data_IF_790299132746
#
_entry.id   IF_790299132746
#
_cell.length_a   1.000
_cell.length_b   1.000
_cell.length_c   1.000
_cell.angle_alpha   90.00
_cell.angle_beta   90.00
_cell.angle_gamma   90.00
#
_symmetry.space_group_name_H-M   'P 1'
#
loop_
_entity.id
_entity.type
_entity.pdbx_description
1 polymer ?
#
# COMPACT_ATOMS: atom_id res chain seq x y z
N UNK A 1 1.53 14.69 3.47
CA UNK A 1 0.91 15.55 2.33
C UNK A 1 0.29 15.58 0.89
N UNK A 2 1.07 15.13 0.21
CA UNK A 2 0.64 14.84 -1.34
C UNK A 2 -0.03 13.29 -1.17
N UNK A 3 0.86 12.54 -1.03
CA UNK A 3 0.83 11.11 -0.78
C UNK A 3 -0.96 10.82 0.38
N UNK A 4 -1.02 11.41 1.27
CA UNK A 4 -2.60 11.63 2.14
C UNK A 4 -3.91 11.87 1.09
N UNK A 5 -3.12 13.21 0.41
CA UNK A 5 -4.03 14.04 -0.33
C UNK A 5 -4.52 12.58 -1.73
N UNK A 6 -3.37 12.21 -2.24
CA UNK A 6 -3.74 10.82 -2.94
C UNK A 6 -4.55 9.52 -2.33
N UNK A 7 -4.29 9.12 -0.95
CA UNK A 7 -5.03 8.29 -0.34
C UNK A 7 -6.11 8.40 0.11
N UNK A 8 -6.30 9.93 0.41
CA UNK A 8 -7.56 9.87 0.44
C UNK A 8 -8.74 10.30 -0.60
N UNK A 9 -8.12 10.93 -1.77
CA UNK A 9 -9.40 10.77 -3.34
C UNK A 9 -9.00 9.75 -3.84
N UNK A 10 -8.43 8.47 -3.50
CA UNK A 10 -8.39 6.96 -4.27
C UNK A 10 -9.48 6.28 -3.18
N UNK A 11 -9.18 6.29 -2.18
CA UNK A 11 -9.64 4.98 -1.19
C UNK A 11 -10.28 5.82 0.19
N UNK A 12 -9.82 6.87 0.84
CA UNK A 12 -11.33 7.06 1.80
C UNK A 12 -11.92 7.55 1.58
N UNK A 13 -11.92 9.05 0.55
CA UNK A 13 -12.97 10.00 0.50
C UNK A 13 -14.87 9.36 0.46
N UNK A 14 -14.65 8.34 -0.33
CA UNK A 14 -16.14 7.77 -0.51
C UNK A 14 -17.09 6.87 0.36
N UNK A 15 -15.89 6.23 0.79
CA UNK A 15 -16.30 5.90 2.09
C UNK A 15 -16.41 6.70 3.71
N UNK A 16 -15.99 7.56 3.57
CA UNK A 16 -16.06 8.48 4.58
C UNK A 16 -17.10 9.71 4.73
N UNK A 17 -17.44 9.96 3.48
CA UNK A 17 -19.15 10.93 2.89
C UNK A 17 -19.94 10.12 2.83
N UNK A 18 -19.67 8.75 2.70
CA UNK A 18 -21.13 7.41 3.11
C UNK A 18 -22.06 8.19 4.10
N UNK A 19 -23.32 7.94 3.58
CA UNK A 19 -24.22 8.66 4.65
C UNK A 19 -24.43 9.77 5.07
N UNK A 20 -23.39 10.58 4.63
CA UNK A 20 -23.02 12.64 5.26
C UNK A 20 -23.54 13.08 4.05
N UNK A 21 -23.47 12.50 2.90
CA UNK A 21 -23.29 13.18 1.06
C UNK A 21 -24.86 12.81 0.19
N UNK A 22 -25.65 13.02 0.47
CA UNK A 22 -27.14 12.78 -0.35
C UNK A 22 -26.26 11.88 -1.69
N UNK A 23 -26.84 10.77 -2.01
CA UNK A 23 -26.34 10.25 -3.29
C UNK A 23 -26.13 10.54 -4.27
N UNK A 24 -26.84 11.43 -4.84
CA UNK A 24 -26.36 12.39 -5.89
C UNK A 24 -24.94 12.76 -6.23
N UNK A 25 -24.91 13.40 -5.10
CA UNK A 25 -23.51 13.98 -4.95
C UNK A 25 -22.35 12.98 -5.03
N UNK A 26 -22.91 12.11 -3.92
CA UNK A 26 -21.61 10.49 -3.56
C UNK A 26 -21.52 10.07 -5.40
N UNK A 27 -22.16 9.78 -6.05
CA UNK A 27 -22.42 9.39 -7.68
C UNK A 27 -21.59 10.35 -8.09
N UNK A 28 -21.77 11.73 -8.54
CA UNK A 28 -20.98 12.42 -9.27
C UNK A 28 -19.87 12.15 -8.80
N UNK A 29 -19.06 12.64 -7.17
CA UNK A 29 -18.02 12.36 -6.71
C UNK A 29 -16.94 11.39 -7.30
N UNK A 30 -17.97 9.85 -7.39
CA UNK A 30 -17.43 8.75 -7.72
C UNK A 30 -16.79 8.89 -8.59
N UNK A 31 -17.80 9.55 -9.77
CA UNK A 31 -16.79 9.45 -11.41
C UNK A 31 -15.71 9.89 -11.21
N UNK A 32 -15.03 11.12 -10.61
CA UNK A 32 -13.81 11.34 -10.28
C UNK A 32 -12.76 10.81 -9.77
N UNK A 33 -13.37 10.06 -8.30
CA UNK A 33 -12.44 8.57 -8.00
C UNK A 33 -12.21 8.00 -9.07
N UNK A 34 -12.84 7.26 -9.75
CA UNK A 34 -13.21 6.03 -10.93
C UNK A 34 -12.02 6.64 -11.93
N UNK A 35 -12.42 7.95 -12.36
CA UNK A 35 -11.58 8.22 -13.05
C UNK A 35 -10.07 8.25 -13.18
N UNK A 36 -9.88 9.04 -12.20
CA UNK A 36 -8.85 9.13 -11.66
C UNK A 36 -7.82 7.90 -11.38
N UNK A 37 -8.56 6.73 -10.66
CA UNK A 37 -7.92 5.74 -10.11
C UNK A 37 -7.51 4.58 -11.82
N UNK A 38 -8.44 4.69 -12.71
CA UNK A 38 -8.13 4.03 -13.57
C UNK A 38 -6.70 4.66 -14.40
N UNK A 39 -6.40 6.08 -14.62
CA UNK A 39 -5.23 6.70 -15.35
C UNK A 39 -4.39 6.61 -14.01
N UNK A 40 -4.37 6.47 -12.83
CA UNK A 40 -3.25 6.19 -12.00
C UNK A 40 -2.41 4.73 -11.91
N UNK A 41 -3.16 3.63 -13.07
CA UNK A 41 -2.53 2.18 -12.54
C UNK A 41 -1.48 2.10 -12.98
N UNK A 42 -0.67 1.09 -12.92
CA UNK A 42 0.78 0.75 -12.98
C UNK A 42 1.12 0.59 -14.41
N UNK A 43 -0.29 -0.36 -14.91
CA UNK A 43 -0.77 -0.50 -16.32
C UNK A 43 -1.93 -0.35 -16.51
N UNK A 44 -1.94 0.62 -17.67
CA UNK A 44 -3.23 1.50 -18.20
C UNK A 44 -3.29 0.52 -19.52
N UNK A 45 -4.57 0.04 -19.73
CA UNK A 45 -5.41 -0.73 -21.11
C UNK A 45 -5.65 0.57 -21.95
N UNK A 46 -6.58 0.33 -22.78
CA UNK A 46 -6.84 1.10 -23.63
C UNK A 46 -8.53 0.85 -22.81
N UNK A 47 -9.05 -0.15 -22.67
CA UNK A 47 -9.53 0.17 -22.02
C UNK A 47 -10.30 1.08 -20.88
N UNK A 48 -8.73 1.02 -19.55
CA UNK A 48 -9.24 1.93 -18.82
C UNK A 48 -9.04 3.45 -19.20
N UNK A 49 -8.11 3.75 -20.43
CA UNK A 49 -8.06 5.12 -21.08
C UNK A 49 -9.84 5.36 -21.45
N UNK A 50 -10.03 4.44 -22.12
CA UNK A 50 -11.47 4.82 -22.69
C UNK A 50 -12.60 4.94 -21.19
N UNK A 51 -12.59 4.64 -20.37
CA UNK A 51 -13.30 4.66 -19.40
C UNK A 51 -13.15 5.52 -18.02
N UNK A 52 -11.66 5.84 -18.28
CA UNK A 52 -11.08 7.13 -17.34
C UNK A 52 -10.56 8.45 -18.31
N UNK A 53 -11.42 8.33 -19.69
CA UNK A 53 -11.55 9.52 -20.15
C UNK A 53 -13.24 9.82 -20.13
N UNK A 54 -14.39 8.83 -20.06
CA UNK A 54 -15.75 8.90 -19.63
C UNK A 54 -16.43 9.78 -18.70
N UNK A 55 -15.19 8.97 -17.13
CA UNK A 55 -15.74 8.93 -16.34
C UNK A 55 -15.07 10.98 -15.88
N UNK A 56 -14.48 11.64 -16.27
CA UNK A 56 -14.06 12.65 -16.01
C UNK A 56 -14.71 13.90 -16.83
N UNK A 57 -14.96 13.46 -18.33
CA UNK A 57 -15.46 13.96 -18.54
C UNK A 57 -17.54 14.52 -18.34
N UNK A 58 -17.95 13.39 -17.84
CA UNK A 58 -19.19 13.00 -16.84
C UNK A 58 -19.41 14.06 -15.63
N UNK A 59 -17.88 14.16 -14.98
CA UNK A 59 -17.84 14.96 -13.99
C UNK A 59 -17.91 16.24 -14.07
N UNK A 60 -16.85 16.48 -15.13
CA UNK A 60 -16.82 18.16 -15.19
C UNK A 60 -18.20 18.49 -15.97
N UNK A 61 -18.95 17.86 -16.61
CA UNK A 61 -20.59 17.93 -17.43
C UNK A 61 -21.68 18.09 -15.72
N UNK A 62 -21.03 17.73 -14.90
CA UNK A 62 -22.01 17.34 -13.84
C UNK A 62 -21.66 18.76 -12.60
N UNK A 63 -20.30 19.15 -12.60
CA UNK A 63 -20.02 20.13 -11.56
C UNK A 63 -20.91 21.10 -11.36
N UNK A 64 -21.82 21.46 -12.37
CA UNK A 64 -22.99 22.79 -12.24
C UNK A 64 -24.09 21.90 -10.61
N UNK A 65 -24.13 20.79 -10.13
CA UNK A 65 -24.55 20.39 -9.27
C UNK A 65 -24.09 21.24 -7.88
N UNK A 66 -22.71 21.98 -8.22
CA UNK A 66 -22.26 22.13 -7.13
C UNK A 66 -22.49 23.81 -7.03
N UNK A 67 -21.91 24.33 -8.39
CA UNK A 67 -22.55 25.62 -8.68
C UNK A 67 -21.91 25.99 -9.68
N UNK A 68 -22.27 27.15 -10.80
CA UNK A 68 -21.85 27.51 -12.00
C UNK A 68 -19.98 27.72 -12.06
N UNK A 69 -19.71 28.65 -10.47
CA UNK A 69 -18.58 29.16 -10.04
C UNK A 69 -17.54 28.33 -9.98
N UNK A 70 -17.95 26.70 -9.60
CA UNK A 70 -17.19 25.71 -9.56
C UNK A 70 -16.18 25.09 -11.04
N UNK A 71 -16.52 25.97 -11.90
CA UNK A 71 -16.38 25.18 -12.99
C UNK A 71 -15.54 26.23 -13.48
N UNK A 72 -13.86 25.73 -12.86
CA UNK A 72 -13.01 26.53 -12.71
C UNK A 72 -11.64 25.85 -14.03
N UNK A 73 -10.53 26.43 -14.25
CA UNK A 73 -9.79 26.37 -15.06
C UNK A 73 -9.40 24.60 -14.40
N UNK A 74 -9.14 24.43 -13.19
CA UNK A 74 -8.23 23.08 -12.67
C UNK A 74 -9.75 22.21 -12.52
N UNK A 75 -10.67 22.38 -12.64
CA UNK A 75 -11.93 21.29 -13.13
C UNK A 75 -12.21 21.34 -14.73
N UNK A 76 -11.89 22.06 -15.87
CA UNK A 76 -11.78 21.70 -17.43
C UNK A 76 -9.92 21.07 -17.68
N UNK A 77 -9.19 21.41 -16.36
CA UNK A 77 -8.11 20.08 -16.97
C UNK A 77 -8.01 19.12 -16.55
N UNK A 78 -9.36 18.58 -15.76
CA UNK A 78 -9.58 17.17 -15.53
C UNK A 78 -9.82 16.22 -17.26
N UNK A 79 -10.08 16.85 -18.32
CA UNK A 79 -10.74 16.49 -19.42
C UNK A 79 -9.44 16.28 -20.55
N UNK A 80 -8.28 16.60 -19.92
CA UNK A 80 -6.98 16.71 -20.48
C UNK A 80 -6.08 15.10 -20.42
N UNK A 81 -6.45 14.96 -19.07
CA UNK A 81 -5.63 13.72 -18.49
C UNK A 81 -5.39 12.66 -18.97
N UNK A 82 -6.69 12.13 -19.62
CA UNK A 82 -6.54 10.83 -20.29
C UNK A 82 -5.68 10.95 -21.26
N UNK A 83 -5.63 12.02 -22.25
CA UNK A 83 -4.48 12.26 -23.23
C UNK A 83 -3.43 12.76 -22.75
N UNK A 84 -3.51 13.21 -21.76
CA UNK A 84 -1.72 13.45 -21.13
C UNK A 84 -1.15 11.87 -20.60
N UNK A 85 -2.13 10.76 -19.89
CA UNK A 85 -1.78 9.39 -20.08
C UNK A 85 -1.35 8.39 -21.02
N UNK A 86 -2.19 9.41 -22.57
CA UNK A 86 -1.56 8.23 -23.78
C UNK A 86 -0.30 8.85 -24.17
N UNK A 87 0.33 9.85 -23.59
CA UNK A 87 1.38 10.78 -24.30
C UNK A 87 2.65 10.41 -23.58
N UNK A 88 2.45 10.55 -22.36
CA UNK A 88 3.37 10.22 -21.39
C UNK A 88 3.07 9.36 -20.53
N UNK A 89 2.41 8.21 -20.55
CA UNK A 89 2.27 7.07 -19.49
C UNK A 89 1.26 7.35 -18.21
N UNK A 90 1.35 6.67 -17.31
CA UNK A 90 0.29 6.74 -16.04
C UNK A 90 0.32 8.35 -15.45
N UNK A 91 -0.51 8.83 -14.35
CA UNK A 91 -0.63 10.02 -14.28
C UNK A 91 0.43 10.12 -13.13
N UNK A 92 0.70 8.59 -12.02
CA UNK A 92 2.11 9.13 -11.22
C UNK A 92 3.35 9.12 -11.66
N UNK A 93 3.84 9.20 -12.73
CA UNK A 93 4.65 9.16 -13.72
C UNK A 93 5.10 10.49 -14.35
N UNK A 94 4.36 11.38 -14.59
CA UNK A 94 4.24 12.58 -14.73
C UNK A 94 4.30 13.82 -13.76
N UNK A 95 3.81 12.98 -12.28
CA UNK A 95 3.20 13.97 -11.15
C UNK A 95 4.12 14.64 -10.50
N UNK A 96 4.57 15.96 -9.93
CA UNK A 96 5.21 17.24 -9.74
C UNK A 96 5.46 16.41 -8.06
N UNK A 97 4.98 15.21 -7.32
CA UNK A 97 4.84 14.86 -6.35
C UNK A 97 6.54 15.05 -5.62
N UNK A 98 7.34 13.87 -6.74
CA UNK A 98 8.60 13.79 -6.51
C UNK A 98 9.19 14.84 -6.32
N UNK A 99 9.04 16.02 -7.44
CA UNK A 99 9.90 16.80 -7.62
C UNK A 99 9.60 17.79 -6.58
N UNK A 100 8.48 17.82 -6.01
CA UNK A 100 8.16 19.04 -4.99
C UNK A 100 8.98 17.99 -3.23
N UNK A 101 8.83 16.96 -3.25
CA UNK A 101 9.65 16.16 -2.07
C UNK A 101 11.28 16.38 -2.06
N UNK A 102 11.89 16.49 -3.27
CA UNK A 102 12.75 16.77 -3.26
C UNK A 102 13.41 18.02 -3.20
N UNK A 103 12.75 19.09 -3.89
CA UNK A 103 12.81 20.31 -3.00
C UNK A 103 12.65 20.53 -1.88
N UNK A 104 11.96 20.11 -1.10
CA UNK A 104 11.99 19.68 0.67
C UNK A 104 12.99 19.51 1.30
N UNK A 105 13.52 18.22 0.17
CA UNK A 105 15.18 17.26 0.96
C UNK A 105 16.02 18.62 0.42
N UNK A 106 16.29 18.86 -1.00
CA UNK A 106 17.40 20.49 -1.19
C UNK A 106 17.10 21.59 0.18
N UNK A 107 16.13 21.84 0.36
CA UNK A 107 15.42 22.83 1.21
C UNK A 107 15.98 22.31 3.21
N UNK A 108 16.13 21.31 3.43
CA UNK A 108 16.38 20.72 4.42
C UNK A 108 17.86 20.93 4.55
N UNK A 109 18.78 20.88 3.51
CA UNK A 109 20.22 20.89 3.45
C UNK A 109 20.71 22.44 3.37
N UNK A 110 19.81 23.66 3.66
CA UNK A 110 20.12 24.74 3.99
C UNK A 110 20.01 24.95 5.21
N UNK A 111 21.26 25.50 6.14
CA UNK A 111 21.27 25.93 7.82
C UNK A 111 21.33 27.34 7.69
N UNK A 112 22.39 27.80 6.79
CA UNK A 112 23.04 29.09 6.97
C UNK A 112 22.51 30.15 5.85
N UNK A 113 22.32 31.19 5.66
CA UNK A 113 22.00 31.98 4.50
C UNK A 113 23.76 32.09 3.32
N UNK A 114 24.69 31.66 4.68
CA UNK A 114 26.38 31.83 3.66
C UNK A 114 26.52 30.34 2.69
N UNK A 115 26.74 31.00 1.95
CA UNK A 115 27.52 29.39 1.07
C UNK A 115 26.30 28.49 0.71
N UNK A 116 25.46 28.73 0.55
CA UNK A 116 23.79 27.68 0.62
C UNK A 116 24.11 26.83 -1.20
N UNK A 117 24.71 27.48 -1.95
CA UNK A 117 24.94 26.41 -2.99
C UNK A 117 25.86 25.17 -2.46
N UNK A 118 27.14 25.61 -1.98
CA UNK A 118 28.00 24.33 -1.30
C UNK A 118 27.80 23.91 -0.02
N UNK A 119 26.33 24.37 0.74
CA UNK A 119 25.91 23.75 1.81
C UNK A 119 25.18 22.35 0.91
N UNK A 120 24.08 23.01 0.02
CA UNK A 120 23.01 21.87 -0.43
C UNK A 120 23.99 21.05 -1.59
N UNK A 121 25.06 21.41 -2.46
CA UNK A 121 26.26 20.28 -3.20
C UNK A 121 26.49 19.63 -2.14
N UNK A 122 27.43 19.65 -1.16
CA UNK A 122 27.89 19.24 -0.11
C UNK A 122 27.36 18.32 0.36
N UNK A 123 26.31 18.49 0.88
CA UNK A 123 25.27 17.48 1.66
C UNK A 123 24.80 16.37 0.61
N UNK A 124 24.19 17.07 -0.61
CA UNK A 124 23.93 15.86 -1.00
C UNK A 124 24.74 14.95 -1.92
N UNK A 125 26.12 15.33 -1.84
CA UNK A 125 27.16 14.76 -2.05
C UNK A 125 27.13 13.62 -1.03
N UNK A 126 27.23 14.11 0.22
CA UNK A 126 27.44 13.25 1.36
C UNK A 126 26.53 12.25 1.67
N UNK A 127 25.10 12.74 1.27
CA UNK A 127 24.02 11.04 1.28
C UNK A 127 23.73 10.37 0.69
N UNK A 128 24.81 10.63 -0.64
CA UNK A 128 24.22 10.15 -1.77
C UNK A 128 25.95 8.73 -1.21
N UNK A 129 26.53 9.24 -0.89
CA UNK A 129 28.33 8.41 -0.84
C UNK A 129 27.92 7.49 0.38
N UNK A 130 27.23 7.72 1.29
CA UNK A 130 27.20 7.21 2.46
C UNK A 130 26.52 5.83 2.49
N UNK A 131 25.81 5.38 1.16
CA UNK A 131 25.15 4.49 1.34
C UNK A 131 26.39 3.16 0.15
N UNK A 132 26.96 4.01 -0.88
CA UNK A 132 28.26 3.08 -1.36
C UNK A 132 29.11 2.56 -0.24
N UNK A 133 29.24 3.90 0.76
CA UNK A 133 30.35 3.66 1.82
C UNK A 133 30.17 2.45 2.40
N UNK A 134 29.04 2.37 2.91
CA UNK A 134 28.01 1.06 3.87
C UNK A 134 28.75 0.00 2.86
N UNK A 135 28.16 0.06 1.75
CA UNK A 135 28.03 -1.44 1.38
C UNK A 135 29.73 -1.49 0.97
N UNK A 136 30.64 -0.96 0.79
CA UNK A 136 31.85 -1.38 0.96
C UNK A 136 32.79 -1.19 2.20
N UNK A 137 31.71 -1.14 3.03
CA UNK A 137 32.44 -0.96 4.21
C UNK A 137 32.84 -2.47 4.96
N UNK A 138 33.90 -2.38 6.44
CA UNK A 138 34.33 -3.45 6.22
C UNK A 138 33.51 -4.56 7.31
N UNK A 139 33.07 -5.36 8.07
CA UNK A 139 32.30 -6.34 8.40
C UNK A 139 32.15 -5.58 9.65
N UNK A 140 33.08 -5.08 10.34
CA UNK A 140 33.45 -4.57 12.07
C UNK A 140 32.78 -3.27 11.97
N UNK A 141 32.71 -2.34 10.96
CA UNK A 141 32.00 -1.06 10.76
C UNK A 141 30.48 -1.39 10.06
N UNK A 142 30.22 -2.43 9.62
CA UNK A 142 28.41 -2.38 9.16
C UNK A 142 27.67 -3.28 10.57
N UNK A 143 28.92 -3.89 11.22
CA UNK A 143 28.30 -4.48 12.72
C UNK A 143 28.20 -3.35 13.40
N UNK A 144 29.00 -2.04 13.67
CA UNK A 144 29.12 -0.55 14.42
C UNK A 144 27.59 0.03 13.92
N UNK A 145 27.72 0.00 12.70
CA UNK A 145 26.59 0.86 11.93
C UNK A 145 25.22 0.48 12.31
N UNK A 146 25.40 -0.98 12.84
CA UNK A 146 23.86 -1.76 12.76
C UNK A 146 23.12 -2.26 11.64
N UNK A 147 23.91 -2.06 10.24
CA UNK A 147 23.76 -1.93 9.08
C UNK A 147 23.32 -3.90 8.71
N UNK A 148 23.14 -4.25 9.25
CA UNK A 148 23.00 -5.80 8.94
C UNK A 148 21.41 -6.01 8.49
N UNK A 149 20.86 -6.04 6.77
CA UNK A 149 20.15 -6.92 6.28
C UNK A 149 20.80 -7.86 6.04
N UNK A 150 19.95 -9.04 6.46
CA UNK A 150 20.44 -10.32 5.82
C UNK A 150 20.84 -10.25 4.38
N UNK A 151 21.70 -10.37 3.85
CA UNK A 151 21.40 -10.54 2.14
C UNK A 151 21.33 -12.20 1.78
N UNK A 152 20.41 -12.17 1.12
CA UNK A 152 20.16 -13.42 0.49
C UNK A 152 18.87 -14.57 1.06
N UNK A 153 18.23 -14.37 1.98
CA UNK A 153 16.95 -14.87 3.05
C UNK A 153 15.95 -14.25 1.70
N UNK A 154 14.47 -14.57 1.37
CA UNK A 154 13.33 -13.88 0.74
C UNK A 154 12.58 -13.86 1.79
N UNK A 155 12.69 -14.35 2.99
CA UNK A 155 11.59 -13.98 4.12
C UNK A 155 12.96 -13.65 5.26
N UNK A 156 13.19 -12.61 5.84
CA UNK A 156 13.35 -12.17 7.08
C UNK A 156 12.30 -11.91 8.06
N UNK A 157 12.39 -12.81 9.26
CA UNK A 157 11.40 -12.72 10.12
C UNK A 157 12.07 -11.61 10.97
N UNK A 158 11.33 -10.65 11.66
CA UNK A 158 12.07 -9.60 12.23
C UNK A 158 11.06 -9.32 13.76
N UNK A 159 11.45 -10.14 14.55
CA UNK A 159 10.79 -9.96 15.83
C UNK A 159 11.79 -10.83 16.81
N UNK A 160 11.72 -11.04 17.98
CA UNK A 160 11.18 -11.71 19.11
C UNK A 160 10.57 -12.99 18.59
N UNK A 161 11.62 -14.53 18.60
CA UNK A 161 10.09 -15.44 17.89
C UNK A 161 8.89 -15.47 19.24
N UNK A 162 7.77 -16.45 19.29
CA UNK A 162 7.04 -16.57 20.59
C UNK A 162 6.54 -17.90 20.11
N UNK A 163 6.59 -19.13 21.22
CA UNK A 163 6.18 -20.03 21.08
C UNK A 163 4.84 -20.27 21.08
N UNK A 164 4.11 -20.95 20.01
CA UNK A 164 2.35 -20.93 19.39
C UNK A 164 1.94 -21.65 20.48
N UNK A 165 0.93 -21.62 21.29
CA UNK A 165 0.10 -22.58 22.05
C UNK A 165 -1.33 -22.74 21.81
N UNK A 166 -1.91 -23.80 22.17
CA UNK A 166 -3.74 -24.05 21.62
C UNK A 166 -4.10 -24.05 20.49
N UNK A 167 -4.83 -23.19 20.75
CA UNK A 167 -5.72 -23.34 19.34
C UNK A 167 -5.39 -23.05 17.57
N UNK A 168 -4.12 -22.07 17.85
CA UNK A 168 -3.12 -21.36 16.66
C UNK A 168 -2.43 -23.13 16.00
N UNK A 169 -1.86 -23.60 17.26
CA UNK A 169 -1.21 -24.78 16.92
C UNK A 169 -2.22 -25.71 16.59
N UNK A 170 -2.81 -26.19 16.77
CA UNK A 170 -4.25 -26.96 16.09
C UNK A 170 -4.74 -26.57 14.83
N UNK A 171 -5.08 -25.25 14.91
CA UNK A 171 -5.38 -24.88 13.59
C UNK A 171 -4.10 -25.10 12.18
N UNK A 172 -2.79 -24.83 12.17
CA UNK A 172 -1.03 -25.30 11.60
C UNK A 172 -1.27 -26.63 11.63
N UNK A 173 -1.72 -27.68 12.65
CA UNK A 173 -1.27 -28.95 12.85
C UNK A 173 -3.02 -29.37 11.73
N UNK A 174 -4.04 -29.35 11.44
CA UNK A 174 -5.18 -29.75 10.68
C UNK A 174 -4.90 -28.94 9.65
N UNK A 175 -4.72 -28.02 8.77
CA UNK A 175 -4.40 -27.33 7.68
C UNK A 175 -3.04 -27.99 6.90
N UNK A 176 -1.84 -27.83 7.51
CA UNK A 176 -0.61 -28.18 7.32
C UNK A 176 0.12 -29.59 7.83
N UNK A 177 -0.66 -30.56 7.86
CA UNK A 177 -0.11 -31.85 8.53
C UNK A 177 1.56 -32.13 8.17
N UNK A 178 1.88 -32.19 6.77
CA UNK A 178 2.89 -32.59 6.36
C UNK A 178 3.86 -31.71 6.05
N UNK A 179 3.71 -30.87 6.78
CA UNK A 179 4.89 -29.70 6.30
C UNK A 179 5.73 -29.37 7.91
N UNK A 180 5.10 -30.03 9.06
CA UNK A 180 5.65 -29.82 10.27
C UNK A 180 6.83 -30.89 10.91
N UNK A 181 7.92 -30.12 10.61
CA UNK A 181 9.22 -30.93 11.44
C UNK A 181 9.69 -30.58 12.35
N UNK A 182 9.47 -29.88 13.53
CA UNK A 182 9.81 -28.61 14.65
C UNK A 182 8.87 -27.61 14.76
N UNK A 183 9.30 -27.27 15.82
CA UNK A 183 8.18 -25.86 16.67
C UNK A 183 7.69 -25.05 15.78
N UNK A 184 6.40 -24.85 16.18
CA UNK A 184 6.10 -23.67 15.48
C UNK A 184 6.32 -22.69 16.18
N UNK A 185 6.31 -21.12 15.55
CA UNK A 185 6.73 -20.12 16.41
C UNK A 185 6.32 -19.30 15.56
N UNK A 186 5.61 -17.87 16.25
CA UNK A 186 4.86 -16.96 15.96
C UNK A 186 5.71 -15.72 15.71
N UNK A 187 6.12 -15.09 14.88
CA UNK A 187 6.49 -13.47 14.24
C UNK A 187 5.53 -12.64 14.59
N UNK A 188 5.83 -11.22 15.23
CA UNK A 188 5.14 -9.65 14.76
C UNK A 188 5.46 -9.13 13.43
N UNK A 189 6.37 -9.65 12.96
CA UNK A 189 6.58 -8.90 11.80
C UNK A 189 7.21 -9.72 10.99
N UNK A 190 7.21 -9.39 9.41
CA UNK A 190 7.91 -10.20 8.05
C UNK A 190 8.30 -9.56 6.94
N UNK A 191 9.15 -9.63 6.41
CA UNK A 191 10.00 -9.09 5.48
C UNK A 191 10.46 -10.02 4.51
N UNK A 192 9.51 -9.39 3.38
CA UNK A 192 9.54 -10.12 2.21
C UNK A 192 10.44 -9.73 1.10
N UNK A 193 10.76 -10.13 0.15
CA UNK A 193 11.33 -9.46 -0.66
C UNK A 193 11.21 -8.11 -1.46
N UNK A 194 9.84 -7.74 -1.13
CA UNK A 194 9.08 -7.02 -1.55
C UNK A 194 8.69 -5.82 -0.84
N UNK A 195 7.94 -6.15 0.60
CA UNK A 195 7.08 -5.41 1.59
C UNK A 195 7.73 -5.99 3.22
N UNK A 196 6.99 -5.35 3.99
CA UNK A 196 7.23 -5.59 5.76
C UNK A 196 5.30 -5.85 5.43
N UNK A 197 5.31 -6.58 6.40
CA UNK A 197 4.07 -7.22 6.60
C UNK A 197 3.83 -7.38 8.22
N UNK A 198 2.91 -7.36 9.54
CA UNK A 198 2.43 -7.21 10.33
C UNK A 198 1.48 -7.82 10.69
N UNK A 199 1.55 -8.92 11.59
CA UNK A 199 0.82 -9.29 12.73
C UNK A 199 -0.77 -8.16 13.41
N UNK A 200 -1.65 -8.71 13.02
CA UNK A 200 -2.76 -7.38 14.26
C UNK A 200 -2.48 -7.20 15.46
N UNK A 201 -1.10 -8.35 16.30
CA UNK A 201 -0.59 -8.05 17.38
C UNK A 201 0.37 -6.77 17.62
N UNK A 202 0.55 -6.30 16.32
CA UNK A 202 1.77 -5.55 16.36
C UNK A 202 1.13 -4.09 16.55
N UNK A 203 1.56 -3.22 17.86
CA UNK A 203 0.81 -2.55 18.22
C UNK A 203 1.61 -0.96 17.91
N UNK A 204 3.18 -0.80 17.56
CA UNK A 204 3.87 -0.02 17.38
C UNK A 204 3.66 0.53 15.50
N UNK A 205 3.03 0.41 14.46
CA UNK A 205 2.93 0.74 13.10
C UNK A 205 3.68 1.88 13.35
N UNK A 206 5.09 2.53 12.53
CA UNK A 206 4.96 3.92 12.51
C UNK A 206 4.29 4.59 12.10
N UNK A 207 4.42 4.57 10.16
CA UNK A 207 3.49 4.82 9.32
C UNK A 207 2.57 4.24 8.39
N UNK A 208 2.23 2.88 8.08
CA UNK A 208 1.38 1.96 7.49
C UNK A 208 0.84 0.83 7.86
N UNK A 209 -0.07 0.61 7.99
CA UNK A 209 -0.83 -0.46 8.74
C UNK A 209 -0.86 -1.26 7.32
N UNK A 210 0.40 -2.33 7.38
CA UNK A 210 0.17 -3.96 6.31
C UNK A 210 -0.23 -4.89 6.67
N UNK A 211 -1.49 -4.96 7.58
CA UNK A 211 -2.11 -5.92 8.19
C UNK A 211 -3.09 -6.66 7.28
N UNK A 212 -3.38 -5.63 6.17
CA UNK A 212 -4.33 -6.07 4.97
C UNK A 212 -3.39 -6.55 3.76
N UNK A 213 -4.07 -8.09 3.03
CA UNK A 213 -3.63 -8.44 2.16
C UNK A 213 -4.44 -8.83 1.43
N UNK A 214 -3.95 -8.83 -0.16
CA UNK A 214 -5.19 -9.46 -1.41
C UNK A 214 -4.37 -10.14 -1.97
N UNK A 215 -5.07 -11.37 -1.82
CA UNK A 215 -4.14 -12.77 -2.86
C UNK A 215 -4.68 -13.04 -4.30
N UNK A 216 -3.90 -13.94 -4.71
CA UNK A 216 -4.47 -14.31 -6.33
C UNK A 216 -5.59 -13.91 -6.86
N UNK A 217 -6.52 -14.61 -5.71
CA UNK A 217 -7.70 -14.88 -6.23
C UNK A 217 -8.79 -13.57 -5.92
N UNK A 218 -8.48 -12.78 -5.72
CA UNK A 218 -9.30 -11.57 -5.44
C UNK A 218 -9.90 -11.53 -4.03
N UNK A 219 -9.50 -12.59 -3.36
CA UNK A 219 -9.63 -12.92 -2.08
C UNK A 219 -8.88 -11.53 -0.99
N UNK A 220 -9.83 -10.87 -0.65
CA UNK A 220 -9.06 -9.69 0.47
C UNK A 220 -8.95 -10.28 1.89
N UNK A 221 -7.60 -10.08 2.82
CA UNK A 221 -7.28 -11.26 3.68
C UNK A 221 -6.64 -10.45 5.08
N UNK A 222 -6.98 -10.49 6.29
CA UNK A 222 -6.54 -9.59 7.32
C UNK A 222 -5.49 -10.69 7.63
N UNK A 223 -4.42 -10.49 8.20
CA UNK A 223 -3.15 -10.75 8.64
C UNK A 223 -3.34 -11.04 10.09
N UNK A 224 -3.53 -12.47 11.23
CA UNK A 224 -4.27 -12.17 12.33
C UNK A 224 -2.48 -12.86 12.88
N UNK A 225 -2.37 -13.13 12.41
CA UNK A 225 -0.85 -14.09 12.66
C UNK A 225 0.10 -14.34 11.81
N UNK A 226 1.60 -14.64 11.95
CA UNK A 226 2.69 -15.32 11.07
C UNK A 226 3.17 -15.77 11.81
N UNK A 227 3.50 -17.21 11.57
CA UNK A 227 4.24 -18.43 11.87
C UNK A 227 5.11 -19.23 11.10
N UNK A 228 6.31 -19.12 11.76
CA UNK A 228 7.35 -20.19 11.10
C UNK A 228 7.45 -21.26 11.24
N UNK A 229 7.28 -22.18 10.24
CA UNK A 229 7.51 -23.61 10.97
C UNK A 229 8.78 -24.11 10.39
N UNK A 230 9.43 -24.88 11.39
CA UNK A 230 11.00 -25.32 10.95
C UNK A 230 10.80 -26.69 10.08
N UNK A 231 11.10 -26.99 8.90
CA UNK A 231 10.91 -28.17 7.99
C UNK A 231 12.40 -28.30 7.98
N UNK A 232 12.04 -29.83 7.15
CA UNK A 232 13.84 -30.84 7.04
C UNK A 232 14.62 -30.07 6.05
N UNK A 233 14.35 -29.02 5.27
CA UNK A 233 15.09 -28.75 4.58
C UNK A 233 14.91 -27.09 4.14
N UNK A 234 13.79 -26.28 5.20
CA UNK A 234 14.09 -24.66 4.89
C UNK A 234 12.96 -24.65 6.24
N UNK A 235 13.12 -23.00 6.69
CA UNK A 235 11.87 -22.58 7.89
C UNK A 235 11.20 -22.11 6.57
N UNK A 236 9.86 -22.52 6.91
CA UNK A 236 8.84 -21.94 5.95
C UNK A 236 7.91 -20.90 6.86
N UNK A 237 7.30 -19.51 5.95
CA UNK A 237 6.65 -18.69 6.49
C UNK A 237 5.05 -19.13 5.89
N UNK A 238 4.39 -19.28 7.25
CA UNK A 238 2.56 -18.96 7.14
C UNK A 238 1.94 -17.60 7.55
N UNK A 239 0.91 -17.54 7.08
CA UNK A 239 0.03 -16.17 7.26
C UNK A 239 -1.21 -17.25 7.48
N UNK A 240 -1.78 -16.89 8.96
CA UNK A 240 -3.32 -17.14 9.49
C UNK A 240 -4.00 -15.80 9.33
N UNK A 241 -5.14 -16.25 8.37
CA UNK A 241 -5.74 -14.60 7.85
C UNK A 241 -7.17 -15.25 7.92
N UNK A 242 -8.07 -14.05 7.90
CA UNK A 242 -9.25 -14.31 7.89
C UNK A 242 -9.89 -13.99 6.41
N UNK A 243 -10.75 -15.28 6.35
CA UNK A 243 -10.94 -14.73 4.80
C UNK A 243 -12.38 -13.64 4.51
N UNK A 244 -12.13 -12.84 3.64
CA UNK A 244 -13.64 -11.52 3.33
C UNK A 244 -13.50 -12.21 1.88
N UNK A 245 -15.02 -11.85 1.39
CA UNK A 245 -15.71 -11.99 0.69
C UNK A 245 -15.96 -10.48 0.30
N UNK A 246 -15.48 -10.26 -1.19
CA UNK A 246 -15.15 -8.68 -1.36
C UNK A 246 -16.02 -8.32 -2.35
N UNK A 247 -16.98 -7.30 -2.60
CA UNK A 247 -18.03 -6.53 -3.37
C UNK A 247 -17.38 -5.19 -3.59
N UNK A 248 -17.22 -5.08 -4.89
CA UNK A 248 -16.76 -3.79 -5.34
C UNK A 248 -18.41 -3.02 -5.18
N UNK A 249 -17.95 -1.45 -4.66
CA UNK A 249 -18.56 -0.48 -4.38
C UNK A 249 -18.51 0.72 -5.30
N UNK A 250 -19.36 1.67 -4.75
CA UNK A 250 -19.85 3.12 -5.47
C UNK A 250 -19.47 3.47 -6.78
N UNK A 251 -19.49 1.85 -7.36
CA UNK A 251 -18.99 2.39 -8.95
C UNK A 251 -17.70 1.99 -9.39
N UNK A 252 -17.09 1.82 -8.45
CA UNK A 252 -15.30 1.28 -8.74
C UNK A 252 -15.01 0.06 -7.87
N UNK A 253 -13.84 -0.35 -8.90
CA UNK A 253 -13.58 -1.39 -8.99
C UNK A 253 -12.46 -2.09 -7.70
N UNK A 254 -11.89 -0.73 -7.09
CA UNK A 254 -10.80 -0.60 -6.61
C UNK A 254 -11.38 -0.53 -4.81
N UNK A 255 -12.43 0.06 -4.71
CA UNK A 255 -12.74 -0.05 -3.22
C UNK A 255 -13.99 -1.01 -3.08
N UNK A 256 -13.32 -1.76 -2.15
CA UNK A 256 -14.39 -3.06 -1.82
C UNK A 256 -15.09 -3.35 -0.42
N UNK A 257 -16.62 -3.60 -0.23
CA UNK A 257 -16.92 -3.55 1.19
C UNK A 257 -16.70 -5.11 1.03
N UNK A 258 -16.41 -5.64 2.20
CA UNK A 258 -15.64 -7.04 2.44
C UNK A 258 -16.96 -7.26 3.80
N UNK A 259 -17.06 -8.46 3.90
CA UNK A 259 -17.69 -9.35 4.50
C UNK A 259 -16.67 -10.47 5.20
N UNK A 260 -16.99 -10.88 6.02
CA UNK A 260 -16.68 -12.10 6.59
C UNK A 260 -16.93 -13.61 6.29
N UNK A 261 -16.36 -14.03 5.75
CA UNK A 261 -17.01 -15.47 4.45
C UNK A 261 -16.39 -16.72 5.30
N UNK A 262 -15.90 -16.97 5.90
CA UNK A 262 -14.98 -18.24 6.30
C UNK A 262 -14.06 -18.27 8.25
N UNK A 263 -14.00 -19.53 7.95
CA UNK A 263 -13.18 -19.63 9.47
C UNK A 263 -11.31 -19.09 9.03
N UNK A 264 -10.47 -19.12 9.64
CA UNK A 264 -8.95 -19.05 9.71
C UNK A 264 -8.54 -19.75 8.56
N UNK A 265 -8.03 -19.43 7.94
CA UNK A 265 -7.17 -20.04 6.26
C UNK A 265 -5.30 -19.57 6.75
N UNK A 266 -4.67 -20.83 6.85
CA UNK A 266 -3.18 -21.20 7.10
C UNK A 266 -2.56 -21.05 5.65
N UNK A 267 -2.55 -19.77 5.27
CA UNK A 267 -1.37 -19.80 3.51
C UNK A 267 -0.24 -19.28 3.90
N UNK A 268 0.77 -20.91 3.14
CA UNK A 268 2.09 -19.98 2.92
C UNK A 268 2.40 -19.04 2.12
N UNK A 269 3.37 -18.33 2.26
CA UNK A 269 4.25 -16.87 1.90
C UNK A 269 4.98 -17.61 0.67
N UNK A 270 4.60 -17.85 -0.55
CA UNK A 270 4.91 -17.44 -1.87
C UNK A 270 4.38 -17.12 -2.57
N UNK A 271 5.16 -15.70 -2.38
CA UNK A 271 5.10 -14.31 -3.53
C UNK A 271 3.72 -14.64 -4.20
N UNK A 272 3.13 -13.63 -4.14
CA UNK A 272 1.65 -13.04 -5.21
C UNK A 272 0.62 -12.13 -4.21
N UNK A 273 1.38 -12.14 -2.92
CA UNK A 273 0.46 -11.02 -1.95
C UNK A 273 0.64 -9.72 -2.15
N UNK A 274 -0.05 -8.70 -2.54
CA UNK A 274 0.01 -7.38 -2.37
C UNK A 274 -0.71 -7.14 -1.62
N UNK A 275 0.17 -6.06 -0.44
CA UNK A 275 -0.68 -4.99 0.56
C UNK A 275 -1.86 -4.37 -0.10
N UNK A 276 -2.59 -4.57 1.33
CA UNK A 276 -3.86 -3.57 0.76
C UNK A 276 -3.89 -2.52 1.92
N UNK A 277 -4.66 -1.67 1.42
CA UNK A 277 -5.17 -0.71 2.89
C UNK A 277 -6.44 -1.36 2.95
N UNK A 278 -7.04 -0.50 4.23
CA UNK A 278 -8.32 -1.37 4.88
C UNK A 278 -8.33 -0.17 6.09
N UNK A 279 -9.93 -0.24 6.01
CA UNK A 279 -10.62 1.04 7.42
C UNK A 279 -11.60 0.69 7.37
N UNK A 280 -12.15 0.36 8.99
CA UNK A 280 -13.56 -0.31 9.42
C UNK A 280 -14.27 1.53 9.77
N UNK A 281 -15.33 1.76 9.03
CA UNK A 281 -16.02 2.90 9.33
C UNK A 281 -17.75 2.06 9.57
N UNK A 282 -18.29 2.81 10.57
CA UNK A 282 -19.78 2.46 10.98
C UNK A 282 -19.58 1.02 11.22
N UNK A 283 -19.00 0.56 11.67
CA UNK A 283 -18.75 -1.07 12.05
C UNK A 283 -19.04 -2.47 10.23
N UNK A 284 -18.79 -1.44 9.35
CA UNK A 284 -18.13 -2.12 8.09
C UNK A 284 -16.59 -2.00 7.92
N UNK A 285 -16.01 -3.02 7.11
CA UNK A 285 -15.07 -3.28 7.10
C UNK A 285 -14.95 -2.86 5.40
N UNK A 286 -13.84 -2.13 4.79
CA UNK A 286 -13.74 -1.73 3.73
C UNK A 286 -12.14 -2.22 3.63
N UNK A 287 -11.62 -2.74 2.16
CA UNK A 287 -10.71 -3.20 1.82
C UNK A 287 -10.67 -2.21 0.05
N UNK A 288 -8.94 -1.54 -0.12
CA UNK A 288 -8.63 -1.02 -1.08
C UNK A 288 -7.40 -1.75 -1.88
N UNK A 289 -7.69 -1.72 -2.94
CA UNK A 289 -7.12 -2.44 -3.99
C UNK A 289 -6.31 -1.29 -4.59
N UNK A 290 -4.47 -1.96 -3.78
CA UNK A 290 -3.34 -0.82 -4.31
C UNK A 290 -2.74 -1.05 -5.80
N UNK A 291 -2.73 0.18 -6.16
CA UNK A 291 -2.00 0.34 -7.44
C UNK A 291 -0.65 -0.46 -7.65
#
# INVERSE_FOLDING_TARGET
KASEWQQWLLYFNLVCVDDILPERYLNHFSLLVRGIFLLFQDEVSAADISDGTGCPVQFVVGVFLYSEKEMTSNVHLLLHLAKSVMLQGPLWAHSCFTFEADMGRLKSFVTSARGVPHQVMTRAMMAHRVNTCKAVASPHVRNFLGCGAPEGEPVALLAKPRPVEGALLRLVDTQVPQQIAGPVVEHDRVHTSERLLYSEQYQRPDKADCTAVKLSNNVCTKIEHIVSVSSSDANRVFLVTSNYAASASFGTTHILNVKRWSSQNVTEINTTAVGCLWLKCEGMLWFFATL
#
